data_IF_726277121284
#
_entry.id   IF_726277121284
#
_cell.length_a   1.000
_cell.length_b   1.000
_cell.length_c   1.000
_cell.angle_alpha   90.00
_cell.angle_beta   90.00
_cell.angle_gamma   90.00
#
_symmetry.space_group_name_H-M   'P 1'
#
loop_
_entity.id
_entity.type
_entity.pdbx_description
1 polymer ?
#
# COMPACT_ATOMS: atom_id res chain seq x y z
N UNK A 1 -39.74 -35.22 72.53
CA UNK A 1 -39.54 -36.39 71.92
C UNK A 1 -38.90 -36.69 71.17
N UNK A 2 -37.63 -37.67 71.53
CA UNK A 2 -37.45 -38.83 72.30
C UNK A 2 -36.04 -39.00 72.13
N UNK A 3 -35.00 -38.93 72.65
CA UNK A 3 -34.65 -40.41 73.73
C UNK A 3 -34.48 -41.38 72.95
N UNK A 4 -33.16 -41.63 72.89
CA UNK A 4 -32.61 -42.53 73.71
C UNK A 4 -31.14 -42.54 73.85
N UNK A 5 -30.49 -42.19 75.01
CA UNK A 5 -29.46 -42.84 75.42
C UNK A 5 -29.28 -44.44 75.55
N UNK A 6 -27.97 -45.04 75.64
CA UNK A 6 -27.33 -45.92 76.19
C UNK A 6 -27.32 -46.93 75.48
N UNK A 7 -26.11 -47.61 74.97
CA UNK A 7 -25.49 -48.44 76.25
C UNK A 7 -23.62 -48.35 76.40
N UNK A 8 -22.93 -48.29 77.19
CA UNK A 8 -21.41 -48.77 76.82
C UNK A 8 -21.80 -50.76 77.41
N UNK A 9 -20.51 -51.03 76.77
CA UNK A 9 -19.90 -51.72 76.64
C UNK A 9 -18.82 -52.07 76.57
N UNK A 10 -17.37 -51.46 77.50
CA UNK A 10 -16.29 -51.74 77.12
C UNK A 10 -16.09 -53.24 77.91
N UNK A 11 -15.49 -53.79 77.03
CA UNK A 11 -13.94 -54.52 77.99
C UNK A 11 -12.89 -55.56 76.87
N UNK A 12 -11.84 -55.59 77.35
CA UNK A 12 -11.19 -55.33 75.97
C UNK A 12 -10.18 -56.83 75.79
N UNK A 13 -9.45 -57.04 74.70
CA UNK A 13 -8.34 -57.81 74.52
C UNK A 13 -8.03 -57.16 73.05
N UNK A 14 -6.59 -56.64 72.92
CA UNK A 14 -5.45 -57.43 72.74
C UNK A 14 -5.68 -58.81 71.73
N UNK A 15 -4.58 -58.91 70.57
CA UNK A 15 -4.29 -58.59 69.47
C UNK A 15 -4.88 -58.51 68.02
N UNK A 16 -4.65 -57.59 66.94
CA UNK A 16 -3.11 -57.71 66.71
C UNK A 16 -2.49 -56.51 65.85
N UNK A 17 -1.44 -55.90 66.14
CA UNK A 17 -1.07 -54.91 65.38
C UNK A 17 -0.34 -54.74 63.95
N UNK A 18 -0.86 -55.31 63.43
CA UNK A 18 0.02 -55.47 62.09
C UNK A 18 -0.46 -55.13 60.86
N UNK A 19 -1.74 -54.87 60.62
CA UNK A 19 -2.36 -54.04 59.54
C UNK A 19 -2.79 -52.81 59.39
N UNK A 20 -1.87 -51.87 60.71
CA UNK A 20 -1.99 -50.36 60.57
C UNK A 20 -0.45 -49.92 59.61
N UNK A 21 0.25 -50.47 59.70
CA UNK A 21 1.61 -50.02 58.66
C UNK A 21 1.26 -50.12 57.32
N UNK A 22 0.68 -50.96 56.75
CA UNK A 22 0.44 -51.18 55.67
C UNK A 22 -0.37 -50.23 55.00
N UNK A 23 -0.97 -49.37 55.00
CA UNK A 23 -2.15 -48.45 54.93
C UNK A 23 -1.29 -46.97 55.24
N UNK A 24 -0.28 -46.92 55.85
CA UNK A 24 -0.06 -45.58 55.58
C UNK A 24 1.14 -45.55 54.82
N UNK A 25 1.38 -46.86 54.25
CA UNK A 25 2.93 -47.03 53.28
C UNK A 25 2.16 -46.60 51.68
N UNK A 26 0.93 -46.75 51.82
CA UNK A 26 0.40 -47.05 50.51
C UNK A 26 -0.53 -46.10 49.98
N UNK A 27 -0.57 -44.80 50.90
CA UNK A 27 -0.97 -43.33 50.53
C UNK A 27 0.34 -42.36 50.29
N UNK A 28 1.34 -42.62 50.51
CA UNK A 28 2.98 -41.64 49.97
C UNK A 28 3.14 -42.11 48.50
N UNK A 29 2.49 -43.25 48.31
CA UNK A 29 3.22 -43.62 46.73
C UNK A 29 2.14 -43.76 45.67
N UNK A 30 1.00 -42.18 45.74
CA UNK A 30 -0.18 -41.87 44.69
C UNK A 30 0.08 -40.47 44.09
N UNK A 31 1.02 -39.63 45.22
CA UNK A 31 1.22 -38.18 44.66
C UNK A 31 2.17 -37.66 43.80
N UNK A 32 2.95 -38.51 42.92
CA UNK A 32 4.00 -38.34 42.35
C UNK A 32 3.45 -37.92 40.71
N UNK A 33 2.64 -38.22 40.45
CA UNK A 33 2.23 -38.42 38.66
C UNK A 33 1.24 -37.45 38.11
N UNK A 34 0.81 -36.24 39.14
CA UNK A 34 -0.18 -35.11 38.61
C UNK A 34 0.73 -34.11 38.24
N UNK A 35 1.17 -33.91 37.23
CA UNK A 35 2.08 -32.61 36.40
C UNK A 35 1.39 -31.26 37.60
N UNK A 36 2.35 -30.65 37.88
CA UNK A 36 2.09 -29.80 38.81
C UNK A 36 1.58 -28.20 37.24
N UNK A 37 0.05 -28.30 38.12
CA UNK A 37 -0.36 -27.01 36.81
C UNK A 37 0.02 -25.78 36.70
N UNK A 38 1.03 -25.63 37.49
CA UNK A 38 1.86 -24.52 36.95
C UNK A 38 3.02 -24.29 36.14
N UNK A 39 3.83 -25.76 36.39
CA UNK A 39 4.46 -26.31 35.55
C UNK A 39 3.57 -26.38 34.22
N UNK A 40 2.77 -26.76 33.86
CA UNK A 40 2.24 -27.43 32.41
C UNK A 40 1.36 -25.36 31.80
N UNK A 41 1.56 -24.98 32.66
CA UNK A 41 0.96 -23.13 32.31
C UNK A 41 2.40 -22.49 31.96
N UNK A 42 3.45 -22.71 32.73
CA UNK A 42 5.06 -22.07 32.51
C UNK A 42 5.29 -22.73 31.06
N UNK A 43 5.23 -24.27 30.95
CA UNK A 43 5.16 -24.45 29.37
C UNK A 43 4.39 -23.61 28.28
N UNK A 44 3.28 -24.13 28.19
CA UNK A 44 2.50 -22.96 27.65
C UNK A 44 2.56 -22.16 27.67
N UNK A 45 3.50 -21.05 28.43
CA UNK A 45 3.51 -19.66 28.19
C UNK A 45 4.97 -19.29 27.78
N UNK A 46 6.13 -20.50 27.78
CA UNK A 46 7.08 -19.88 27.38
C UNK A 46 7.22 -20.47 25.27
N UNK A 47 6.52 -21.46 25.32
CA UNK A 47 6.13 -21.73 24.08
C UNK A 47 5.30 -20.87 23.35
N UNK A 48 4.27 -19.97 24.06
CA UNK A 48 3.49 -19.28 23.60
C UNK A 48 4.15 -17.93 22.79
N UNK A 49 5.55 -17.39 24.08
CA UNK A 49 6.65 -16.30 24.42
C UNK A 49 7.66 -16.47 22.97
N UNK A 50 7.85 -17.81 23.08
CA UNK A 50 8.88 -18.13 21.74
C UNK A 50 7.80 -18.45 20.59
N UNK A 51 7.07 -18.37 20.42
CA UNK A 51 5.92 -18.24 19.21
C UNK A 51 6.03 -16.87 18.88
N UNK A 52 5.33 -15.96 20.04
CA UNK A 52 5.44 -14.57 19.56
C UNK A 52 6.84 -13.63 19.47
N UNK A 53 7.78 -13.98 19.80
CA UNK A 53 9.04 -13.75 19.58
C UNK A 53 9.31 -13.90 17.93
N UNK A 54 9.48 -15.19 17.81
CA UNK A 54 9.51 -15.54 16.70
C UNK A 54 8.53 -14.73 15.61
N UNK A 55 7.22 -14.87 15.56
CA UNK A 55 6.47 -14.14 14.79
C UNK A 55 6.79 -12.52 15.01
N UNK A 56 7.01 -12.03 15.76
CA UNK A 56 7.94 -10.53 15.83
C UNK A 56 8.87 -10.15 15.17
N UNK A 57 9.77 -10.97 15.09
CA UNK A 57 11.08 -11.19 14.50
C UNK A 57 10.91 -11.37 13.23
N UNK A 58 9.92 -12.23 12.45
CA UNK A 58 9.14 -12.29 11.28
C UNK A 58 8.89 -10.97 10.45
N UNK A 59 7.85 -10.58 11.69
CA UNK A 59 7.09 -9.10 11.17
C UNK A 59 8.42 -8.11 11.06
N UNK A 60 8.88 -7.98 11.62
CA UNK A 60 9.78 -7.03 11.81
C UNK A 60 11.21 -7.14 10.33
N UNK A 61 11.02 -8.50 9.85
CA UNK A 61 12.01 -8.59 8.53
C UNK A 61 10.98 -8.65 7.33
N UNK A 62 9.92 -8.73 7.79
CA UNK A 62 8.76 -8.72 6.32
C UNK A 62 8.70 -6.88 6.39
N UNK A 63 8.60 -6.55 7.30
CA UNK A 63 8.48 -4.65 7.15
C UNK A 63 9.54 -4.33 6.48
N UNK A 64 10.81 -4.73 7.28
CA UNK A 64 12.29 -4.23 6.19
C UNK A 64 12.13 -4.54 5.10
N UNK A 65 11.89 -5.56 4.63
CA UNK A 65 11.87 -6.15 3.45
C UNK A 65 10.87 -5.47 2.56
N UNK A 66 9.63 -5.31 2.60
CA UNK A 66 8.78 -4.38 1.83
C UNK A 66 8.91 -2.99 2.11
N UNK A 67 9.52 -2.50 2.67
CA UNK A 67 10.36 -1.28 3.03
C UNK A 67 10.99 -0.37 1.39
N UNK A 68 12.00 -1.91 1.59
CA UNK A 68 12.97 -1.60 0.54
C UNK A 68 12.21 -1.95 -0.79
N UNK A 69 11.47 -3.13 -0.64
CA UNK A 69 10.91 -3.74 -2.43
C UNK A 69 9.84 -2.17 -2.88
N UNK A 70 9.81 -1.17 -2.12
CA UNK A 70 8.73 -0.40 -2.37
C UNK A 70 9.67 1.19 -2.71
N UNK A 71 10.54 1.18 -1.77
CA UNK A 71 11.54 1.91 -2.25
C UNK A 71 12.38 1.63 -3.87
N UNK A 72 12.74 0.67 -4.31
CA UNK A 72 13.08 0.08 -5.18
C UNK A 72 12.25 -0.25 -6.36
N UNK A 73 10.59 -0.45 -6.11
CA UNK A 73 10.02 -0.14 -7.23
C UNK A 73 9.35 1.68 -7.60
N UNK A 74 9.69 2.65 -6.26
CA UNK A 74 9.99 3.88 -6.64
C UNK A 74 10.96 4.88 -7.26
N UNK A 75 12.10 4.05 -6.88
CA UNK A 75 13.36 4.61 -7.63
C UNK A 75 12.85 3.67 -8.97
N UNK A 76 12.98 2.38 -9.57
CA UNK A 76 12.94 2.50 -10.81
C UNK A 76 11.28 2.55 -11.78
N UNK A 77 10.77 3.04 -10.70
CA UNK A 77 8.70 3.13 -11.44
C UNK A 77 9.06 4.37 -12.67
N UNK A 78 10.42 5.07 -13.03
CA UNK A 78 10.38 6.16 -13.81
C UNK A 78 11.27 5.32 -15.02
N UNK A 79 12.29 4.37 -14.72
CA UNK A 79 13.43 4.02 -15.74
C UNK A 79 11.96 3.58 -17.15
N UNK A 80 11.19 2.44 -16.66
CA UNK A 80 10.57 2.19 -18.26
C UNK A 80 10.63 3.66 -19.09
N UNK A 81 9.49 4.51 -18.56
CA UNK A 81 9.42 5.48 -19.13
C UNK A 81 10.44 6.27 -19.75
N UNK A 82 11.81 6.22 -18.96
CA UNK A 82 12.60 7.14 -19.36
C UNK A 82 13.77 6.32 -20.62
N UNK A 83 13.32 5.03 -20.66
CA UNK A 83 13.76 3.98 -21.59
C UNK A 83 13.49 4.52 -22.83
N UNK A 84 12.23 4.50 -22.65
CA UNK A 84 10.86 4.30 -24.07
C UNK A 84 11.12 6.16 -24.54
N UNK A 85 11.42 6.69 -24.05
CA UNK A 85 12.08 8.32 -24.45
C UNK A 85 13.20 8.83 -24.98
N UNK A 86 14.46 7.80 -24.72
CA UNK A 86 15.60 7.82 -25.02
C UNK A 86 15.72 8.18 -26.56
N UNK A 87 14.64 7.01 -27.79
CA UNK A 87 14.43 8.03 -29.47
C UNK A 87 13.85 9.12 -29.54
N UNK A 88 13.43 9.60 -28.46
CA UNK A 88 13.24 11.29 -28.49
C UNK A 88 14.52 12.15 -28.85
N UNK A 89 15.38 11.82 -27.85
CA UNK A 89 16.55 12.47 -27.76
C UNK A 89 17.56 12.12 -29.34
N UNK A 90 17.46 11.19 -29.46
CA UNK A 90 18.12 10.54 -30.85
C UNK A 90 18.12 11.19 -32.27
N UNK A 91 16.18 11.56 -32.02
CA UNK A 91 15.41 12.23 -33.22
C UNK A 91 15.51 13.57 -33.23
N UNK A 92 15.64 14.15 -31.77
CA UNK A 92 15.77 15.98 -31.77
C UNK A 92 17.38 16.04 -32.50
N UNK A 93 19.01 14.76 -31.79
CA UNK A 93 19.59 15.16 -32.12
C UNK A 93 19.98 15.37 -33.65
N UNK A 94 19.49 14.44 -34.35
CA UNK A 94 19.21 14.05 -35.92
C UNK A 94 18.25 15.08 -36.54
N UNK A 95 17.38 15.95 -35.98
CA UNK A 95 16.91 17.12 -36.61
C UNK A 95 17.65 18.78 -36.35
N UNK A 96 18.02 18.41 -35.05
CA UNK A 96 19.11 19.57 -34.57
C UNK A 96 19.98 19.57 -35.90
N UNK A 97 21.34 18.34 -35.98
CA UNK A 97 21.97 18.19 -37.00
C UNK A 97 21.43 18.51 -38.50
N UNK A 98 20.29 18.28 -38.92
CA UNK A 98 19.70 18.32 -40.71
C UNK A 98 19.81 20.11 -40.27
N UNK A 99 18.81 20.83 -39.02
CA UNK A 99 18.70 22.11 -39.03
C UNK A 99 19.99 23.20 -39.14
N UNK A 100 20.76 22.26 -39.06
CA UNK A 100 22.63 23.40 -39.29
C UNK A 100 22.78 23.11 -40.91
N UNK A 101 22.97 22.19 -41.29
CA UNK A 101 23.00 21.65 -42.93
C UNK A 101 22.11 22.25 -43.59
N UNK A 102 20.13 21.84 -43.95
CA UNK A 102 19.94 21.91 -44.79
C UNK A 102 19.39 23.54 -44.95
N UNK A 103 19.26 24.06 -45.98
CA UNK A 103 18.63 25.53 -46.48
C UNK A 103 16.95 25.19 -46.32
N UNK A 104 16.46 24.29 -46.84
CA UNK A 104 14.95 24.10 -47.18
C UNK A 104 14.43 24.22 -45.41
N UNK A 105 13.53 25.26 -45.60
CA UNK A 105 12.09 25.20 -43.98
C UNK A 105 11.45 24.37 -44.10
N UNK A 106 10.80 23.76 -44.88
CA UNK A 106 9.82 22.88 -45.34
C UNK A 106 10.12 21.74 -45.07
N UNK A 107 11.52 21.58 -45.32
CA UNK A 107 11.92 20.14 -44.85
C UNK A 107 12.12 20.48 -43.30
N UNK A 108 12.65 21.05 -42.85
CA UNK A 108 12.52 20.98 -41.34
C UNK A 108 11.42 20.93 -40.55
N UNK A 109 10.46 21.75 -40.75
CA UNK A 109 8.81 21.72 -40.15
C UNK A 109 8.59 20.29 -40.56
N UNK A 110 8.84 19.78 -41.54
CA UNK A 110 7.99 18.60 -41.59
C UNK A 110 8.81 17.40 -41.04
N UNK A 111 10.12 17.72 -40.09
CA UNK A 111 11.16 16.64 -39.42
C UNK A 111 10.64 17.23 -38.22
N UNK A 112 9.75 18.39 -37.86
CA UNK A 112 9.91 18.08 -36.20
C UNK A 112 8.10 17.62 -36.21
N UNK A 113 7.18 18.27 -37.30
CA UNK A 113 5.81 17.21 -36.86
C UNK A 113 5.98 16.32 -36.53
N UNK A 114 7.45 15.45 -37.56
CA UNK A 114 7.09 13.90 -36.76
C UNK A 114 7.56 13.55 -35.64
N UNK A 115 8.68 14.17 -35.48
CA UNK A 115 9.20 14.62 -33.91
C UNK A 115 8.01 14.56 -32.67
N UNK A 116 7.03 15.72 -33.26
CA UNK A 116 5.88 16.27 -32.39
C UNK A 116 4.52 14.86 -32.41
N UNK A 117 4.56 14.10 -33.35
CA UNK A 117 3.54 13.49 -33.40
C UNK A 117 3.96 11.84 -32.96
N UNK A 118 4.86 11.87 -33.09
CA UNK A 118 5.61 10.81 -32.18
C UNK A 118 5.28 10.80 -30.92
N UNK A 119 5.78 12.07 -30.41
CA UNK A 119 5.66 12.64 -29.09
C UNK A 119 4.21 12.14 -28.15
N UNK A 120 3.01 12.34 -28.98
CA UNK A 120 1.79 12.52 -28.80
C UNK A 120 1.78 11.02 -28.70
N UNK A 121 2.46 10.42 -29.88
CA UNK A 121 1.80 9.12 -29.82
C UNK A 121 2.38 7.63 -28.45
N UNK A 122 3.73 7.84 -27.52
CA UNK A 122 4.45 7.74 -26.84
C UNK A 122 3.39 8.66 -25.55
N UNK A 123 3.04 9.50 -25.32
CA UNK A 123 2.11 9.76 -24.52
C UNK A 123 1.08 8.80 -24.14
N UNK A 124 0.03 8.42 -25.21
CA UNK A 124 -1.31 7.63 -25.49
C UNK A 124 -0.39 6.79 -25.13
N UNK A 125 0.35 5.84 -25.29
CA UNK A 125 0.91 4.64 -25.23
C UNK A 125 1.43 4.72 -23.51
N UNK A 126 1.19 5.51 -22.68
CA UNK A 126 2.04 5.49 -21.44
C UNK A 126 0.84 6.18 -20.64
N UNK A 127 -0.52 6.26 -21.33
CA UNK A 127 -1.60 6.22 -21.04
C UNK A 127 -2.13 8.28 -20.41
N UNK A 128 -1.22 8.71 -21.43
CA UNK A 128 -1.64 10.00 -21.25
C UNK A 128 -2.09 10.61 -21.82
N UNK A 129 -3.31 11.31 -22.19
CA UNK A 129 -4.17 12.01 -22.64
C UNK A 129 -3.91 13.33 -22.35
N UNK A 130 -4.18 14.25 -23.59
CA UNK A 130 -4.22 15.89 -23.87
C UNK A 130 -5.93 16.12 -23.16
N UNK A 131 -6.25 16.79 -22.47
CA UNK A 131 -7.57 17.60 -21.71
C UNK A 131 -8.17 18.42 -22.65
N UNK A 132 -8.95 18.08 -23.49
CA UNK A 132 -9.59 19.77 -24.51
C UNK A 132 -10.52 20.22 -23.63
N UNK A 133 -9.75 21.90 -23.80
CA UNK A 133 -10.56 22.93 -22.96
C UNK A 133 -11.11 23.78 -23.67
N UNK A 134 -10.63 24.16 -24.99
CA UNK A 134 -11.37 25.36 -26.04
C UNK A 134 -12.88 24.87 -25.97
N UNK A 135 -13.27 25.58 -26.06
CA UNK A 135 -15.28 25.72 -26.40
C UNK A 135 -15.35 24.58 -25.20
N UNK A 136 -15.05 24.73 -24.28
CA UNK A 136 -15.83 23.73 -23.17
C UNK A 136 -16.38 24.99 -21.89
N UNK A 137 -17.55 24.71 -21.04
CA UNK A 137 -17.58 25.27 -20.51
C UNK A 137 -16.93 25.46 -19.25
N UNK A 138 -16.21 26.26 -18.58
CA UNK A 138 -15.28 26.65 -17.39
C UNK A 138 -15.89 25.59 -16.39
N UNK A 139 -14.98 24.98 -15.77
CA UNK A 139 -15.09 23.77 -14.60
C UNK A 139 -14.11 23.89 -13.92
N UNK A 140 -13.78 24.62 -12.46
CA UNK A 140 -12.87 24.45 -11.70
C UNK A 140 -12.39 23.51 -10.77
N UNK A 141 -13.04 22.07 -11.55
CA UNK A 141 -12.32 21.12 -10.63
C UNK A 141 -12.01 20.06 -12.47
N UNK A 142 -11.39 20.91 -13.60
CA UNK A 142 -10.82 20.47 -14.17
C UNK A 142 -10.32 21.18 -15.28
N UNK A 143 -10.27 23.13 -14.72
CA UNK A 143 -9.54 23.71 -15.68
C UNK A 143 -8.70 25.03 -14.55
N UNK A 144 -8.08 25.20 -14.77
CA UNK A 144 -7.19 26.54 -14.19
C UNK A 144 -7.30 27.91 -15.16
N UNK A 145 -8.80 29.12 -13.94
CA UNK A 145 -8.51 30.51 -14.88
C UNK A 145 -7.53 31.20 -15.07
N UNK A 146 -6.59 31.25 -15.60
CA UNK A 146 -5.95 32.37 -15.69
C UNK A 146 -6.10 33.93 -15.43
N UNK A 147 -7.26 34.23 -16.51
CA UNK A 147 -7.94 35.37 -16.36
C UNK A 147 -9.36 35.00 -17.42
N UNK A 148 -10.13 36.07 -17.09
CA UNK A 148 -11.22 36.53 -18.04
C UNK A 148 -10.90 37.18 -19.39
N UNK A 149 -12.14 37.16 -20.53
CA UNK A 149 -11.68 38.15 -21.55
C UNK A 149 -13.19 38.71 -21.63
N UNK A 150 -13.91 40.15 -21.72
CA UNK A 150 -14.89 40.12 -21.86
C UNK A 150 -15.46 39.93 -23.68
N UNK A 151 -16.24 39.10 -23.86
CA UNK A 151 -17.09 38.58 -25.70
C UNK A 151 -18.02 38.98 -25.84
N UNK A 152 -17.98 39.78 -26.96
CA UNK A 152 -19.44 40.47 -27.35
C UNK A 152 -20.55 39.19 -27.91
N UNK A 153 -20.51 37.73 -27.84
CA UNK A 153 -21.46 36.58 -27.94
C UNK A 153 -21.49 36.05 -26.58
N UNK A 154 -22.79 35.96 -26.62
CA UNK A 154 -23.53 35.72 -24.90
C UNK A 154 -23.22 34.36 -24.93
N UNK A 155 -23.63 33.25 -26.06
CA UNK A 155 -22.72 32.01 -26.29
C UNK A 155 -21.44 32.04 -25.24
N UNK A 156 -20.58 32.79 -25.54
CA UNK A 156 -19.28 32.26 -25.06
C UNK A 156 -18.85 32.96 -23.61
N UNK A 157 -20.54 33.39 -22.80
CA UNK A 157 -20.24 33.32 -21.44
C UNK A 157 -20.03 32.40 -20.78
N UNK A 158 -18.98 32.24 -19.67
CA UNK A 158 -18.65 31.58 -18.94
C UNK A 158 -17.94 29.83 -19.72
N UNK A 159 -17.32 30.03 -20.96
CA UNK A 159 -16.84 29.04 -21.96
C UNK A 159 -15.67 29.54 -22.42
N UNK A 160 -14.69 28.11 -22.29
CA UNK A 160 -12.81 28.67 -22.57
C UNK A 160 -13.33 29.16 -23.73
N UNK A 161 -12.45 30.29 -23.93
CA UNK A 161 -11.98 31.42 -24.79
C UNK A 161 -10.70 30.77 -26.01
N UNK A 162 -9.72 30.56 -25.16
CA UNK A 162 -8.43 30.19 -24.88
C UNK A 162 -7.80 28.97 -23.88
N UNK A 163 -6.77 28.51 -24.56
CA UNK A 163 -6.11 27.62 -23.60
C UNK A 163 -4.46 27.77 -23.63
N UNK A 164 -3.83 28.81 -23.11
CA UNK A 164 -2.29 29.08 -22.59
C UNK A 164 -2.07 28.07 -22.73
N UNK A 165 -2.03 26.92 -21.66
CA UNK A 165 -1.42 25.78 -21.50
C UNK A 165 -1.72 24.66 -21.64
N UNK A 166 -1.60 23.73 -22.38
CA UNK A 166 -1.90 22.42 -22.49
C UNK A 166 -2.13 21.45 -21.11
N UNK A 167 -3.26 20.75 -20.44
CA UNK A 167 -3.05 19.77 -19.53
C UNK A 167 -3.53 18.58 -19.95
N UNK A 168 -2.76 17.77 -19.28
CA UNK A 168 -3.04 16.42 -19.48
C UNK A 168 -3.31 15.59 -18.16
N UNK A 169 -4.04 14.55 -18.76
CA UNK A 169 -4.36 13.38 -17.46
C UNK A 169 -3.39 12.08 -17.60
N UNK A 170 -3.22 11.03 -16.85
CA UNK A 170 -2.73 9.96 -16.89
C UNK A 170 -3.72 9.43 -16.52
N UNK A 171 -4.34 8.09 -17.24
CA UNK A 171 -5.32 6.96 -16.78
C UNK A 171 -6.50 8.15 -16.34
N UNK A 172 -7.15 7.96 -15.55
CA UNK A 172 -8.48 9.07 -15.14
C UNK A 172 -7.46 10.05 -13.71
N UNK A 173 -6.50 10.30 -13.66
CA UNK A 173 -5.85 11.17 -12.65
C UNK A 173 -5.58 12.83 -13.48
N UNK A 174 -5.76 13.60 -13.45
CA UNK A 174 -5.27 14.85 -14.00
C UNK A 174 -3.84 15.39 -13.64
N UNK A 175 -2.58 15.15 -14.27
CA UNK A 175 -1.24 15.76 -13.99
C UNK A 175 -0.94 17.10 -14.06
N UNK A 176 -1.54 17.73 -14.43
CA UNK A 176 -1.56 18.51 -15.10
C UNK A 176 -2.85 19.15 -15.74
N UNK A 177 -3.52 20.31 -14.59
CA UNK A 177 -4.91 21.10 -15.08
C UNK A 177 -4.05 21.99 -16.06
N UNK A 178 -5.03 22.24 -17.64
CA UNK A 178 -5.26 23.32 -18.52
C UNK A 178 -5.19 24.49 -18.26
N UNK A 179 -4.31 25.52 -18.19
CA UNK A 179 -4.71 27.02 -17.96
C UNK A 179 -5.45 27.73 -19.08
N UNK A 180 -6.26 28.57 -18.92
CA UNK A 180 -7.26 28.60 -19.78
C UNK A 180 -7.91 30.21 -19.49
N UNK A 181 -8.31 30.66 -20.30
CA UNK A 181 -8.90 32.05 -20.15
C UNK A 181 -9.88 31.85 -20.65
N UNK A 182 -11.24 32.13 -19.59
CA UNK A 182 -12.89 32.66 -20.10
C UNK A 182 -13.50 33.04 -20.35
N UNK A 183 -14.52 33.40 -20.85
CA UNK A 183 -15.00 34.81 -21.56
C UNK A 183 -16.11 35.18 -20.47
N UNK A 184 -15.77 36.52 -20.12
CA UNK A 184 -17.13 36.90 -19.23
C UNK A 184 -17.92 37.83 -19.86
#
# INVERSE_FOLDING_TARGET
EELYEDDMNLEPAREDKEEVEEQKANVEDNLSDEADPVEELQVKYDDLNDNYLRLHAEFDNFRKRTMKEKADIIKSGGERVLTDMLPFADDFERALQALHTAEDKEAMVEGMDLIYSKFLNFLNQHGVKEIEALGQPFDADKFEAITTVPVQDKSQKGVIIDCVQKGYQLNDKIIRYPKVIVGE
#
